data_IF_029219143760
#
_entry.id   IF_029219143760
#
_cell.length_a   1.000
_cell.length_b   1.000
_cell.length_c   1.000
_cell.angle_alpha   90.00
_cell.angle_beta   90.00
_cell.angle_gamma   90.00
#
_symmetry.space_group_name_H-M   'P 1'
#
loop_
_entity.id
_entity.type
_entity.pdbx_description
1 polymer ?
#
# COMPACT_ATOMS: atom_id res chain seq x y z
N UNK A 1 27.32 22.18 -17.60
CA UNK A 1 25.63 21.42 -18.09
C UNK A 1 25.50 20.84 -16.62
N UNK A 2 23.76 21.44 -16.67
CA UNK A 2 23.44 20.42 -15.02
C UNK A 2 22.99 19.10 -15.95
N UNK A 3 23.88 18.14 -14.94
CA UNK A 3 22.97 16.71 -15.31
C UNK A 3 21.65 16.48 -14.72
N UNK A 4 20.59 16.18 -15.75
CA UNK A 4 18.97 16.09 -16.11
C UNK A 4 19.14 14.93 -14.87
N UNK A 5 18.84 15.57 -13.20
CA UNK A 5 18.38 14.46 -12.68
C UNK A 5 17.53 13.89 -12.64
N UNK A 6 17.73 12.88 -13.02
CA UNK A 6 16.25 11.54 -14.12
C UNK A 6 15.56 11.42 -12.51
N UNK A 7 14.59 11.61 -12.45
CA UNK A 7 13.36 11.25 -11.27
C UNK A 7 13.29 12.31 -10.03
N UNK A 8 12.94 12.05 -8.97
CA UNK A 8 12.05 13.06 -8.38
C UNK A 8 12.96 13.77 -7.68
N UNK A 9 14.25 13.93 -7.71
CA UNK A 9 15.51 14.29 -7.26
C UNK A 9 15.75 14.41 -5.56
N UNK A 10 14.77 13.75 -4.98
CA UNK A 10 14.38 13.22 -3.75
C UNK A 10 15.59 12.25 -3.68
N UNK A 11 16.31 12.02 -2.17
CA UNK A 11 16.72 10.77 -1.74
C UNK A 11 16.01 9.74 -1.65
N UNK A 12 16.26 8.77 -2.35
CA UNK A 12 16.15 7.36 -2.33
C UNK A 12 14.99 6.58 -1.38
N UNK A 13 15.38 6.71 -0.19
CA UNK A 13 14.74 6.29 1.02
C UNK A 13 12.96 7.51 1.47
N UNK A 14 13.62 8.82 0.74
CA UNK A 14 12.50 10.04 1.45
C UNK A 14 11.45 9.66 0.26
N UNK A 15 11.39 9.47 -1.10
CA UNK A 15 10.94 9.21 -2.48
C UNK A 15 9.86 7.85 -2.04
N UNK A 16 10.73 7.08 -1.27
CA UNK A 16 10.10 5.49 -1.11
C UNK A 16 8.95 5.90 -0.22
N UNK A 17 9.46 6.64 0.94
CA UNK A 17 8.73 6.89 2.25
C UNK A 17 7.37 7.33 1.72
N UNK A 18 7.42 8.82 0.89
CA UNK A 18 6.50 9.26 0.10
C UNK A 18 5.62 8.62 -0.87
N UNK A 19 5.92 7.37 -1.23
CA UNK A 19 5.65 6.10 -2.47
C UNK A 19 4.20 5.63 -1.53
N UNK A 20 4.67 5.29 -0.25
CA UNK A 20 3.78 4.61 0.36
C UNK A 20 3.14 5.61 1.20
N UNK A 21 3.43 6.92 1.76
CA UNK A 21 2.54 7.94 2.76
C UNK A 21 1.74 8.31 2.03
N UNK A 22 1.11 8.61 0.34
CA UNK A 22 0.46 9.66 -0.61
C UNK A 22 -0.44 8.11 -0.99
N UNK A 23 -0.06 6.48 -1.07
CA UNK A 23 -1.11 5.69 -1.32
C UNK A 23 -0.51 5.36 -2.35
N UNK A 24 -1.97 5.38 -3.05
CA UNK A 24 -2.07 5.03 -4.22
C UNK A 24 -1.41 5.92 -5.42
N UNK A 25 -1.75 7.38 -4.94
CA UNK A 25 -1.35 8.48 -5.95
C UNK A 25 0.02 8.43 -5.77
N UNK A 26 1.13 8.13 -3.98
CA UNK A 26 2.06 7.98 -4.49
C UNK A 26 2.84 7.23 -5.21
N UNK A 27 2.13 5.98 -5.12
CA UNK A 27 3.16 5.16 -5.71
C UNK A 27 3.14 5.53 -7.22
N UNK A 28 1.47 5.73 -8.14
CA UNK A 28 1.62 6.12 -9.06
C UNK A 28 2.45 7.48 -9.62
N UNK A 29 2.77 8.40 -8.90
CA UNK A 29 3.44 9.32 -9.34
C UNK A 29 4.84 9.15 -8.72
N UNK A 30 5.45 8.02 -7.99
CA UNK A 30 6.64 7.68 -7.99
C UNK A 30 6.84 6.58 -9.06
N UNK A 31 6.40 5.71 -9.49
CA UNK A 31 6.65 4.79 -10.64
C UNK A 31 6.61 5.28 -12.09
N UNK A 32 5.85 6.67 -12.30
CA UNK A 32 5.61 7.26 -13.34
C UNK A 32 7.62 8.19 -13.90
N UNK A 33 7.69 8.77 -12.44
CA UNK A 33 9.26 9.82 -12.64
C UNK A 33 10.54 8.61 -12.07
N UNK A 34 10.45 7.96 -11.40
CA UNK A 34 11.44 7.42 -10.89
C UNK A 34 11.82 5.92 -11.70
N UNK A 35 12.23 5.89 -12.69
CA UNK A 35 12.75 4.73 -13.62
C UNK A 35 14.14 4.23 -13.35
N UNK A 36 15.08 4.52 -12.88
CA UNK A 36 16.31 4.15 -12.80
C UNK A 36 16.42 3.15 -11.51
N UNK A 37 15.94 3.90 -10.17
CA UNK A 37 15.82 3.76 -9.10
C UNK A 37 15.04 2.45 -8.23
N UNK A 38 15.37 1.24 -8.68
CA UNK A 38 14.45 -0.04 -8.52
C UNK A 38 13.71 0.04 -7.02
N UNK A 39 14.55 0.71 -6.25
CA UNK A 39 14.12 0.45 -4.69
C UNK A 39 12.97 1.52 -4.68
N UNK A 40 12.94 3.03 -5.02
CA UNK A 40 12.07 3.75 -4.90
C UNK A 40 10.86 3.13 -5.83
N UNK A 41 11.08 2.43 -7.28
CA UNK A 41 9.79 1.90 -7.70
C UNK A 41 9.27 0.71 -7.25
N UNK A 42 10.12 -0.31 -6.49
CA UNK A 42 9.40 -1.01 -5.53
C UNK A 42 9.19 -0.61 -4.56
N UNK A 43 8.69 0.63 -4.15
CA UNK A 43 8.17 0.73 -2.85
C UNK A 43 6.77 1.24 -3.36
N UNK A 44 7.10 2.11 -4.73
CA UNK A 44 5.92 2.53 -5.44
C UNK A 44 4.71 1.71 -5.57
N UNK A 45 5.16 0.54 -6.49
CA UNK A 45 4.54 -0.75 -6.83
C UNK A 45 3.73 -1.41 -5.53
N UNK A 46 4.46 -1.52 -4.58
CA UNK A 46 4.18 -2.07 -3.55
C UNK A 46 2.84 -0.99 -2.88
N UNK A 47 3.11 0.22 -3.16
CA UNK A 47 2.23 0.78 -2.33
C UNK A 47 0.79 0.74 -3.20
N UNK A 48 1.01 0.95 -4.63
CA UNK A 48 -0.17 0.85 -5.23
C UNK A 48 -1.09 -0.43 -4.77
N UNK A 49 -0.29 -1.72 -5.25
CA UNK A 49 -0.71 -3.06 -5.09
C UNK A 49 -1.29 -2.69 -3.52
N UNK A 50 -0.64 -2.48 -2.42
CA UNK A 50 -1.00 -2.63 -1.05
C UNK A 50 -2.71 -1.57 -1.03
N UNK A 51 -2.88 -0.16 -1.27
CA UNK A 51 -4.12 0.29 -2.05
C UNK A 51 -5.05 -0.22 -2.70
N UNK A 52 -4.65 -1.19 -3.49
CA UNK A 52 -5.96 -2.16 -4.62
C UNK A 52 -5.93 -2.92 -3.12
N UNK A 53 -5.61 -4.00 -2.54
CA UNK A 53 -5.87 -5.31 -1.83
C UNK A 53 -6.35 -4.39 -0.39
N UNK A 54 -6.29 -3.05 -0.03
CA UNK A 54 -7.38 -2.30 0.63
C UNK A 54 -8.57 -2.24 0.12
N UNK A 55 -8.44 -1.54 -0.45
CA UNK A 55 -9.76 -0.79 -1.65
C UNK A 55 -10.26 -2.50 -1.87
N UNK A 56 -10.03 -3.46 -2.29
CA UNK A 56 -10.95 -5.05 -2.37
C UNK A 56 -11.71 -5.09 -0.96
N UNK A 57 -10.34 -5.48 0.01
CA UNK A 57 -11.11 -5.68 1.63
C UNK A 57 -12.29 -4.52 1.92
N UNK A 58 -11.98 -3.49 1.87
CA UNK A 58 -13.00 -2.69 2.26
C UNK A 58 -14.79 -3.19 1.70
N UNK A 59 -14.13 -3.21 0.46
CA UNK A 59 -15.74 -3.23 -0.84
C UNK A 59 -16.14 -4.99 -0.37
N UNK A 60 -15.22 -5.47 0.05
CA UNK A 60 -15.60 -7.04 0.14
C UNK A 60 -16.41 -6.45 1.92
N UNK A 61 -15.80 -6.34 3.05
CA UNK A 61 -16.80 -6.05 4.32
C UNK A 61 -17.61 -5.29 4.22
N UNK A 62 -17.83 -3.84 3.08
CA UNK A 62 -19.19 -3.23 3.13
C UNK A 62 -20.62 -4.32 2.55
N UNK A 63 -19.98 -4.98 1.63
CA UNK A 63 -21.08 -5.54 0.91
C UNK A 63 -21.57 -6.88 2.01
N UNK A 64 -20.74 -7.52 2.02
CA UNK A 64 -21.21 -8.70 2.92
C UNK A 64 -21.40 -8.58 4.52
N UNK A 65 -21.25 -7.51 4.95
CA UNK A 65 -21.30 -7.94 6.57
C UNK A 65 -22.85 -7.49 5.92
N UNK A 66 -23.66 -6.46 5.95
CA UNK A 66 -24.70 -6.06 5.77
C UNK A 66 -25.36 -6.89 4.97
N UNK A 67 -25.35 -8.00 4.16
CA UNK A 67 -25.90 -9.26 3.19
C UNK A 67 -25.81 -10.13 3.98
N UNK A 68 -25.01 -10.27 4.85
CA UNK A 68 -25.07 -11.36 5.96
C UNK A 68 -26.39 -10.75 7.07
N UNK A 69 -26.18 -10.08 7.44
CA UNK A 69 -27.10 -9.12 8.64
C UNK A 69 -28.31 -9.02 7.93
N UNK A 70 -28.90 -8.97 6.62
CA UNK A 70 -29.69 -9.22 6.11
C UNK A 70 -30.29 -10.90 6.75
N UNK A 71 -29.72 -11.43 5.96
CA UNK A 71 -29.80 -13.36 5.59
C UNK A 71 -30.29 -13.77 7.17
N UNK A 72 -29.41 -13.24 8.00
CA UNK A 72 -29.31 -14.11 9.33
C UNK A 72 -30.12 -13.45 10.54
N UNK A 73 -31.32 -12.33 9.85
CA UNK A 73 -31.90 -11.78 10.40
C UNK A 73 -31.39 -10.60 11.76
N UNK A 74 -29.70 -10.06 11.53
CA UNK A 74 -29.44 -9.90 12.30
C UNK A 74 -28.05 -9.66 13.09
N UNK A 75 -28.11 -10.96 12.81
CA UNK A 75 -27.23 -11.85 14.00
C UNK A 75 -25.83 -11.72 13.16
N UNK A 76 -25.12 -11.58 11.98
CA UNK A 76 -24.15 -11.27 11.14
C UNK A 76 -23.82 -10.24 10.83
N UNK A 77 -24.19 -9.17 11.88
CA UNK A 77 -23.54 -8.05 11.90
C UNK A 77 -22.66 -7.58 13.35
N UNK A 78 -22.50 -9.17 13.92
CA UNK A 78 -21.44 -9.00 14.34
C UNK A 78 -20.10 -9.06 13.89
N UNK A 79 -20.03 -9.41 12.86
CA UNK A 79 -19.02 -9.78 11.87
C UNK A 79 -18.67 -8.08 11.88
N UNK A 80 -18.95 -6.90 11.89
CA UNK A 80 -18.96 -5.50 12.11
C UNK A 80 -17.77 -5.45 13.12
N UNK A 81 -17.60 -6.11 13.74
CA UNK A 81 -15.77 -5.94 15.20
C UNK A 81 -14.86 -6.33 14.20
N UNK A 82 -15.09 -7.20 12.92
CA UNK A 82 -13.65 -6.98 12.08
C UNK A 82 -13.20 -5.97 11.29
N UNK A 83 -14.06 -5.09 11.32
CA UNK A 83 -13.69 -3.82 10.32
C UNK A 83 -12.33 -2.85 11.34
N UNK A 84 -12.60 -2.78 12.66
CA UNK A 84 -11.45 -2.11 13.55
C UNK A 84 -10.38 -2.45 13.85
N UNK A 85 -10.32 -4.34 13.53
CA UNK A 85 -8.94 -4.98 13.90
C UNK A 85 -8.35 -4.98 12.47
N UNK A 86 -9.39 -4.70 11.42
CA UNK A 86 -8.52 -4.94 9.58
C UNK A 86 -7.99 -3.82 9.30
N UNK A 87 -8.81 -2.47 10.44
CA UNK A 87 -7.81 -1.18 9.73
C UNK A 87 -6.57 -0.73 10.88
N UNK A 88 -6.46 -1.45 12.19
CA UNK A 88 -5.63 -1.64 12.72
C UNK A 88 -4.48 -2.63 12.01
N UNK A 89 -4.72 -3.86 11.85
CA UNK A 89 -3.79 -3.94 11.56
C UNK A 89 -3.09 -3.94 9.65
N UNK A 90 -4.13 -3.26 8.89
CA UNK A 90 -3.46 -2.19 7.81
C UNK A 90 -2.74 -0.73 8.18
N UNK A 91 -2.61 -0.17 9.67
CA UNK A 91 -2.20 0.69 9.69
C UNK A 91 -0.97 0.69 10.24
N UNK A 92 -0.74 -0.65 11.30
CA UNK A 92 0.24 -1.15 11.61
C UNK A 92 1.44 -1.40 10.74
N UNK A 93 0.90 -2.26 9.08
CA UNK A 93 1.73 -2.54 8.26
C UNK A 93 2.58 -1.20 7.40
N UNK A 94 1.26 -0.41 7.34
CA UNK A 94 1.39 0.79 6.50
C UNK A 94 1.98 1.58 7.05
N UNK A 95 2.27 1.50 8.17
CA UNK A 95 3.63 2.30 9.05
C UNK A 95 4.66 2.14 9.35
N UNK A 96 5.13 0.78 8.98
CA UNK A 96 6.25 -0.23 9.32
C UNK A 96 6.89 -0.43 7.73
N UNK A 97 6.26 0.08 6.69
CA UNK A 97 6.72 -0.21 5.33
C UNK A 97 7.02 1.46 5.57
N UNK A 98 6.44 2.64 5.84
CA UNK A 98 7.14 3.81 5.70
C UNK A 98 7.93 4.10 6.87
N UNK A 99 8.26 3.29 7.44
CA UNK A 99 9.75 3.32 8.47
C UNK A 99 11.04 2.33 7.95
N UNK A 100 10.20 1.43 7.16
CA UNK A 100 11.16 0.60 6.61
C UNK A 100 11.64 0.96 5.28
N UNK A 101 11.28 1.90 4.49
CA UNK A 101 11.64 2.66 3.78
C UNK A 101 12.07 3.95 4.08
N UNK A 102 11.72 4.35 5.04
CA UNK A 102 12.87 5.49 5.37
C UNK A 102 14.43 5.10 5.62
N UNK A 103 14.21 3.94 6.39
CA UNK A 103 15.67 3.25 6.82
C UNK A 103 16.55 2.90 5.85
N UNK A 104 16.19 3.12 4.56
CA UNK A 104 16.54 2.36 3.13
C UNK A 104 16.48 0.56 3.66
N UNK A 105 15.44 0.24 4.11
CA UNK A 105 14.84 -1.44 4.08
C UNK A 105 14.08 -1.66 3.03
N UNK A 106 14.35 -2.55 1.99
CA UNK A 106 13.42 -2.74 1.25
C UNK A 106 12.87 -4.43 1.80
N UNK A 107 11.39 -3.91 2.71
CA UNK A 107 10.61 -4.97 3.04
C UNK A 107 9.49 -5.49 2.49
N UNK A 108 9.45 -6.85 2.04
CA UNK A 108 8.66 -7.51 1.14
C UNK A 108 7.62 -7.79 1.54
N UNK A 109 6.20 -7.47 1.47
CA UNK A 109 4.89 -8.09 2.13
C UNK A 109 4.56 -9.40 1.18
N UNK A 110 4.91 -10.50 2.09
CA UNK A 110 4.93 -12.29 1.32
C UNK A 110 3.98 -12.44 0.06
N UNK A 111 2.72 -11.49 0.02
CA UNK A 111 1.91 -11.80 -1.02
C UNK A 111 2.00 -10.35 -2.04
N UNK A 112 1.85 -9.31 -1.34
CA UNK A 112 2.04 -8.03 -1.90
C UNK A 112 2.98 -7.73 -2.83
N UNK A 113 4.21 -7.97 -2.01
CA UNK A 113 5.59 -7.89 -2.30
C UNK A 113 5.96 -8.15 -3.86
N UNK A 114 5.43 -10.10 -3.70
CA UNK A 114 5.95 -10.90 -4.59
C UNK A 114 5.27 -10.30 -6.15
N UNK A 115 3.81 -9.81 -5.96
CA UNK A 115 3.16 -9.04 -7.28
C UNK A 115 4.00 -7.52 -7.62
N UNK A 116 4.66 -6.66 -6.30
CA UNK A 116 4.98 -5.48 -7.04
C UNK A 116 6.15 -6.10 -7.42
N UNK A 117 7.00 -7.04 -6.87
CA UNK A 117 8.97 -7.48 -7.88
C UNK A 117 8.47 -7.83 -9.44
N UNK A 118 7.10 -7.71 -9.67
CA UNK A 118 7.10 -8.19 -11.46
C UNK A 118 6.80 -6.84 -11.92
N UNK A 119 6.74 -5.95 -11.73
CA UNK A 119 6.21 -4.70 -12.01
C UNK A 119 7.86 -3.75 -11.99
N UNK A 120 8.70 -4.00 -11.39
CA UNK A 120 10.22 -3.43 -11.16
C UNK A 120 10.86 -3.78 -11.72
#
# INVERSE_FOLDING_TARGET
MAEEKKGSGLEPNVAALLAYLLGIVGGIVFILIEKDNKFVRFAAAQSIALSVAMFVIWFVLMFLIPALAIATGGFGAILAILIPVVWLGFLIVWIMLMVKAYQNQEWELPVIGKIARKYV
#
